data_IF_797389087701
#
_entry.id   IF_797389087701
#
_cell.length_a   1.000
_cell.length_b   1.000
_cell.length_c   1.000
_cell.angle_alpha   90.00
_cell.angle_beta   90.00
_cell.angle_gamma   90.00
#
_symmetry.space_group_name_H-M   'P 1'
#
loop_
_entity.id
_entity.type
_entity.pdbx_description
1 polymer ?
#
# COMPACT_ATOMS: atom_id res chain seq x y z
N UNK A 1 30.55 -36.82 -29.86
CA UNK A 1 30.65 -36.70 -28.26
C UNK A 1 29.59 -35.43 -27.90
N UNK A 2 28.09 -36.00 -28.01
CA UNK A 2 26.85 -34.69 -27.57
C UNK A 2 27.15 -34.35 -26.26
N UNK A 3 27.36 -32.98 -25.94
CA UNK A 3 26.68 -32.51 -24.99
C UNK A 3 25.79 -32.38 -24.63
N UNK A 4 24.84 -33.09 -23.80
CA UNK A 4 23.36 -32.55 -23.46
C UNK A 4 23.58 -31.31 -22.42
N UNK A 5 23.24 -30.42 -22.66
CA UNK A 5 23.24 -28.91 -21.86
C UNK A 5 21.71 -29.22 -21.27
N UNK A 6 21.80 -29.78 -19.87
CA UNK A 6 20.35 -29.66 -19.32
C UNK A 6 19.78 -28.52 -18.66
N UNK A 7 18.71 -27.99 -19.27
CA UNK A 7 18.29 -26.77 -19.13
C UNK A 7 17.55 -27.00 -17.57
N UNK A 8 18.40 -26.57 -16.51
CA UNK A 8 17.94 -26.87 -15.15
C UNK A 8 17.64 -25.41 -14.54
N UNK A 9 16.73 -24.82 -14.60
CA UNK A 9 16.66 -23.39 -14.02
C UNK A 9 17.59 -22.65 -13.12
N UNK A 10 17.82 -21.49 -14.14
CA UNK A 10 18.52 -20.48 -14.10
C UNK A 10 18.31 -19.73 -12.57
N UNK A 11 19.07 -20.06 -11.54
CA UNK A 11 18.71 -18.93 -10.48
C UNK A 11 19.53 -18.01 -10.21
N UNK A 12 18.70 -16.90 -10.26
CA UNK A 12 19.99 -15.19 -9.68
C UNK A 12 20.31 -15.40 -8.76
N UNK A 13 21.65 -15.23 -8.11
CA UNK A 13 22.23 -14.80 -7.22
C UNK A 13 22.33 -13.46 -6.54
N UNK A 14 21.78 -12.55 -5.77
CA UNK A 14 21.50 -11.20 -5.68
C UNK A 14 22.34 -10.96 -4.09
N UNK A 15 22.52 -10.09 -4.00
CA UNK A 15 22.74 -9.63 -2.23
C UNK A 15 22.31 -8.34 -2.41
N UNK A 16 21.52 -8.81 -0.94
CA UNK A 16 21.00 -7.47 0.17
C UNK A 16 21.87 -6.38 0.53
N UNK A 17 21.43 -5.20 -0.08
CA UNK A 17 22.51 -4.11 0.25
C UNK A 17 21.77 -3.36 1.35
N UNK A 18 20.39 -3.14 1.68
CA UNK A 18 19.87 -2.90 2.75
C UNK A 18 19.34 -3.44 3.89
N UNK A 19 19.27 -2.83 4.97
CA UNK A 19 18.58 -3.40 6.25
C UNK A 19 19.33 -4.25 7.34
N UNK A 20 18.74 -4.91 7.84
CA UNK A 20 19.62 -5.98 8.96
C UNK A 20 20.28 -7.38 8.52
N UNK A 21 20.29 -7.61 7.48
CA UNK A 21 20.94 -8.62 6.67
C UNK A 21 21.61 -8.09 5.14
N UNK A 22 21.96 -6.86 5.16
CA UNK A 22 23.04 -6.37 4.54
C UNK A 22 24.14 -7.21 4.41
N UNK A 23 24.34 -7.63 3.22
CA UNK A 23 25.41 -8.45 2.42
C UNK A 23 25.56 -9.78 2.54
N UNK A 24 23.92 -10.42 2.63
CA UNK A 24 24.18 -11.71 2.38
C UNK A 24 23.95 -11.88 1.25
N UNK A 25 24.07 -13.08 0.86
CA UNK A 25 23.98 -13.85 -0.72
C UNK A 25 22.58 -14.49 -0.67
N UNK A 26 21.57 -14.67 -1.84
CA UNK A 26 20.23 -14.72 -1.68
C UNK A 26 20.49 -15.61 -3.10
N UNK A 27 19.89 -17.07 -3.41
CA UNK A 27 19.39 -17.22 -4.45
C UNK A 27 17.92 -17.00 -4.81
N UNK A 28 17.67 -16.27 -5.98
CA UNK A 28 16.27 -15.90 -6.27
C UNK A 28 16.20 -17.09 -7.43
N UNK A 29 14.93 -17.34 -7.32
CA UNK A 29 14.49 -18.57 -8.05
C UNK A 29 13.44 -17.51 -9.30
N UNK A 30 13.82 -17.28 -10.52
CA UNK A 30 12.48 -16.18 -11.53
C UNK A 30 11.38 -17.23 -11.35
N UNK A 31 11.15 -18.46 -11.42
CA UNK A 31 9.75 -19.05 -11.69
C UNK A 31 9.14 -18.94 -10.14
N UNK A 32 9.91 -18.65 -9.05
CA UNK A 32 9.37 -18.27 -7.94
C UNK A 32 8.60 -17.25 -7.76
N UNK A 33 9.24 -15.73 -8.41
CA UNK A 33 9.23 -14.68 -8.92
C UNK A 33 8.01 -14.15 -8.97
N UNK A 34 7.65 -15.13 -10.85
CA UNK A 34 6.27 -15.01 -10.49
C UNK A 34 4.85 -15.02 -9.69
N UNK A 35 5.51 -15.56 -8.84
CA UNK A 35 4.53 -15.64 -7.38
C UNK A 35 4.09 -14.55 -6.74
N UNK A 36 5.17 -13.44 -6.89
CA UNK A 36 4.80 -11.99 -7.04
C UNK A 36 4.84 -11.16 -8.00
N UNK A 37 4.11 -11.42 -8.56
CA UNK A 37 2.98 -10.50 -9.76
C UNK A 37 1.77 -9.91 -9.10
N UNK A 38 1.99 -9.04 -8.81
CA UNK A 38 0.55 -8.27 -8.42
C UNK A 38 -0.32 -8.92 -9.60
N UNK A 39 -1.59 -9.98 -9.33
CA UNK A 39 -2.87 -10.10 -10.23
C UNK A 39 -3.70 -8.56 -10.51
N UNK A 40 -4.04 -8.83 -11.74
CA UNK A 40 -5.14 -7.55 -11.88
C UNK A 40 -6.11 -7.45 -10.88
N UNK A 41 -6.61 -8.64 -10.21
CA UNK A 41 -7.10 -8.98 -9.37
C UNK A 41 -6.99 -8.13 -8.12
N UNK A 42 -5.59 -8.76 -7.83
CA UNK A 42 -5.11 -7.59 -6.55
C UNK A 42 -5.02 -6.28 -6.47
N UNK A 43 -4.95 -5.72 -7.91
CA UNK A 43 -4.83 -4.15 -7.85
C UNK A 43 -6.11 -3.78 -8.18
N UNK A 44 -6.49 -4.47 -8.69
CA UNK A 44 -7.76 -3.40 -8.76
C UNK A 44 -8.72 -3.84 -7.33
N UNK A 45 -8.50 -4.91 -6.18
CA UNK A 45 -8.75 -4.55 -4.66
C UNK A 45 -8.11 -3.70 -4.19
N UNK A 46 -6.92 -3.23 -4.33
CA UNK A 46 -5.71 -2.87 -3.88
C UNK A 46 -6.19 -0.88 -4.37
N UNK A 47 -6.98 -0.61 -5.30
CA UNK A 47 -7.37 0.68 -6.04
C UNK A 47 -8.97 1.14 -5.30
N UNK A 48 -9.67 0.18 -5.02
CA UNK A 48 -10.75 0.05 -4.77
C UNK A 48 -10.90 0.37 -3.01
N UNK A 49 -9.45 -0.15 -2.45
CA UNK A 49 -9.62 0.21 -0.96
C UNK A 49 -9.10 1.45 -0.76
N UNK A 50 -8.33 1.86 -1.65
CA UNK A 50 -7.59 3.58 -1.55
C UNK A 50 -8.69 4.12 -1.36
N UNK A 51 -9.66 4.22 -2.95
CA UNK A 51 -10.70 4.98 -3.13
C UNK A 51 -11.83 5.37 -2.28
N UNK A 52 -11.57 4.03 -0.97
CA UNK A 52 -12.30 3.75 -0.06
C UNK A 52 -12.08 4.40 0.95
N UNK A 53 -10.50 4.60 1.62
CA UNK A 53 -9.92 5.67 2.36
C UNK A 53 -10.35 6.63 1.83
N UNK A 54 -10.42 7.08 1.03
CA UNK A 54 -10.46 8.04 0.02
C UNK A 54 -11.70 9.43 0.67
N UNK A 55 -12.70 8.24 0.14
CA UNK A 55 -13.75 8.52 0.61
C UNK A 55 -14.05 8.81 2.25
N UNK A 56 -13.45 8.02 3.13
CA UNK A 56 -13.67 7.74 4.79
C UNK A 56 -13.26 9.20 4.82
N UNK A 57 -11.84 9.43 4.38
CA UNK A 57 -11.24 10.89 4.46
C UNK A 57 -11.86 12.41 4.32
N UNK A 58 -12.70 12.19 3.21
CA UNK A 58 -13.50 13.13 2.70
C UNK A 58 -14.86 13.38 4.32
N UNK A 59 -15.41 12.09 4.51
CA UNK A 59 -16.70 12.31 5.04
C UNK A 59 -15.92 12.61 6.51
N UNK A 60 -15.23 12.25 6.96
CA UNK A 60 -14.29 12.53 7.80
C UNK A 60 -14.23 14.11 8.15
N UNK A 61 -13.99 14.85 7.25
CA UNK A 61 -13.61 16.22 7.17
C UNK A 61 -14.43 17.07 6.89
N UNK A 62 -15.32 16.48 6.37
CA UNK A 62 -16.94 17.32 6.50
C UNK A 62 -17.67 17.36 7.65
N UNK A 63 -17.70 15.98 8.32
CA UNK A 63 -18.40 16.42 9.47
C UNK A 63 -17.59 16.92 10.69
N UNK A 64 -15.98 17.52 10.48
CA UNK A 64 -15.42 18.03 11.12
C UNK A 64 -15.87 19.66 11.44
N UNK A 65 -16.09 19.53 9.64
CA UNK A 65 -16.06 21.18 9.44
C UNK A 65 -17.63 21.58 9.90
N UNK A 66 -18.59 20.82 10.10
CA UNK A 66 -20.17 20.86 10.24
C UNK A 66 -19.80 20.74 11.98
N UNK A 67 -19.06 20.48 12.53
CA UNK A 67 -19.06 20.14 14.26
C UNK A 67 -18.51 21.73 14.42
N UNK A 68 -17.73 22.05 13.74
CA UNK A 68 -17.21 23.29 13.89
C UNK A 68 -17.95 24.86 13.43
N UNK A 69 -19.15 24.59 12.80
CA UNK A 69 -19.96 25.46 12.25
C UNK A 69 -20.86 25.33 13.63
N UNK A 70 -21.43 23.96 13.71
CA UNK A 70 -22.13 24.14 15.04
C UNK A 70 -22.05 24.45 16.33
N UNK A 71 -20.35 24.33 16.40
CA UNK A 71 -19.68 25.05 17.90
C UNK A 71 -19.76 26.41 17.72
N UNK A 72 -19.85 27.34 16.63
CA UNK A 72 -19.53 28.54 16.46
C UNK A 72 -21.01 29.60 16.54
N UNK A 73 -22.17 28.67 15.82
CA UNK A 73 -23.25 28.85 16.23
C UNK A 73 -23.95 29.43 17.47
N UNK A 74 -23.32 28.26 18.49
CA UNK A 74 -23.54 28.20 19.73
C UNK A 74 -23.43 28.89 20.67
N UNK A 75 -22.05 29.30 20.29
CA UNK A 75 -21.07 30.38 20.67
C UNK A 75 -21.98 31.61 20.43
N UNK A 76 -21.95 32.26 19.34
CA UNK A 76 -23.13 33.28 18.79
C UNK A 76 -24.56 33.39 19.65
N UNK A 77 -24.93 32.22 19.59
CA UNK A 77 -26.32 32.42 20.59
C UNK A 77 -26.24 32.45 22.04
N UNK A 78 -24.84 32.01 22.81
CA UNK A 78 -25.33 32.13 23.79
C UNK A 78 -24.45 34.07 23.96
N UNK A 79 -23.81 34.72 23.18
CA UNK A 79 -23.32 36.08 23.38
C UNK A 79 -24.74 36.96 23.05
N UNK A 80 -25.58 36.15 22.14
CA UNK A 80 -27.52 37.22 22.18
C UNK A 80 -28.06 36.68 23.27
N UNK A 81 -27.70 35.98 24.37
CA UNK A 81 -28.66 35.93 25.29
C UNK A 81 -28.07 36.19 27.17
N UNK A 82 -26.90 36.62 26.83
CA UNK A 82 -26.09 37.11 27.69
C UNK A 82 -26.02 38.55 27.83
#
# INVERSE_FOLDING_TARGET
MTVAANPGTETVEAVIISGPRKGEFISIDPEASDMLEMTPEVEALLDEMVAGAQRMAENARAAATEMKALLQDLHQIREQLS
#
